data_IF_141433887529
#
_entry.id   IF_141433887529
#
_cell.length_a   1.000
_cell.length_b   1.000
_cell.length_c   1.000
_cell.angle_alpha   90.00
_cell.angle_beta   90.00
_cell.angle_gamma   90.00
#
_symmetry.space_group_name_H-M   'P 1'
#
loop_
_entity.id
_entity.type
_entity.pdbx_description
1 polymer ?
#
# COMPACT_ATOMS: atom_id res chain seq x y z
N UNK A 1 -38.57 -50.27 1.50
CA UNK A 1 -37.56 -49.25 0.74
C UNK A 1 -37.66 -48.38 -0.43
N UNK A 2 -38.59 -47.31 -0.42
CA UNK A 2 -38.59 -46.68 -1.60
C UNK A 2 -37.10 -46.42 -2.69
N UNK A 3 -36.77 -46.85 -4.02
CA UNK A 3 -36.28 -46.62 -4.80
C UNK A 3 -35.64 -45.23 -5.39
N UNK A 4 -34.47 -44.74 -5.47
CA UNK A 4 -33.94 -43.57 -5.74
C UNK A 4 -33.59 -43.88 -7.13
N UNK A 5 -34.83 -43.27 -7.99
CA UNK A 5 -34.08 -43.43 -9.31
C UNK A 5 -33.57 -41.76 -9.49
N UNK A 6 -32.05 -42.09 -10.81
CA UNK A 6 -31.53 -40.95 -10.80
C UNK A 6 -32.26 -40.52 -12.27
N UNK A 7 -32.32 -38.90 -12.19
CA UNK A 7 -32.56 -38.30 -13.01
C UNK A 7 -31.69 -37.90 -13.54
N UNK A 8 -31.07 -37.61 -15.09
CA UNK A 8 -30.31 -37.25 -15.79
C UNK A 8 -30.79 -35.82 -16.70
N UNK A 9 -30.86 -35.02 -16.54
CA UNK A 9 -31.28 -33.79 -16.70
C UNK A 9 -31.21 -32.45 -16.22
N UNK A 10 -30.05 -32.14 -16.42
CA UNK A 10 -29.70 -30.51 -16.13
C UNK A 10 -28.58 -30.21 -17.17
N UNK A 11 -28.92 -29.61 -18.27
CA UNK A 11 -27.71 -28.88 -19.27
C UNK A 11 -27.24 -28.14 -18.80
N UNK A 12 -26.08 -27.78 -18.51
CA UNK A 12 -25.02 -26.33 -18.23
C UNK A 12 -25.24 -25.58 -19.36
N UNK A 13 -26.02 -24.62 -19.09
CA UNK A 13 -26.27 -23.68 -20.37
C UNK A 13 -24.84 -22.65 -20.19
N UNK A 14 -24.44 -22.98 -21.35
CA UNK A 14 -23.27 -21.85 -21.30
C UNK A 14 -23.85 -20.56 -21.19
N UNK A 15 -23.23 -19.69 -20.15
CA UNK A 15 -23.80 -18.34 -20.06
C UNK A 15 -22.68 -17.95 -20.98
N UNK A 16 -23.12 -17.21 -22.41
CA UNK A 16 -22.05 -16.35 -23.06
C UNK A 16 -21.35 -15.41 -22.31
N UNK A 17 -20.35 -15.32 -22.26
CA UNK A 17 -19.54 -14.33 -21.66
C UNK A 17 -19.96 -12.80 -22.41
N UNK A 18 -20.48 -12.03 -22.15
CA UNK A 18 -20.45 -10.83 -22.72
C UNK A 18 -18.95 -10.33 -22.86
N UNK A 19 -18.09 -9.37 -23.88
CA UNK A 19 -16.88 -9.22 -23.84
C UNK A 19 -17.18 -7.70 -22.80
N UNK A 20 -15.84 -7.81 -21.96
CA UNK A 20 -16.09 -6.77 -20.61
C UNK A 20 -15.31 -5.49 -21.81
N UNK A 21 -15.87 -4.75 -22.46
CA UNK A 21 -15.21 -3.73 -23.00
C UNK A 21 -14.47 -2.86 -22.16
N UNK A 22 -13.37 -3.22 -21.94
CA UNK A 22 -12.03 -2.84 -21.04
C UNK A 22 -11.75 -0.94 -20.99
N UNK A 23 -12.57 -0.58 -20.28
CA UNK A 23 -12.29 0.96 -21.01
C UNK A 23 -11.37 1.72 -20.06
N UNK A 24 -10.58 2.78 -20.75
CA UNK A 24 -9.67 3.18 -21.21
C UNK A 24 -8.65 2.42 -20.08
N UNK A 25 -6.97 1.94 -20.71
CA UNK A 25 -6.21 1.90 -20.09
C UNK A 25 -5.80 3.24 -19.54
N UNK A 26 -5.75 3.20 -17.92
CA UNK A 26 -5.21 4.28 -16.75
C UNK A 26 -4.12 3.63 -16.82
N UNK A 27 -3.29 3.94 -17.96
CA UNK A 27 -1.88 3.74 -17.86
C UNK A 27 -0.85 4.05 -16.47
N UNK A 28 -0.49 3.46 -15.66
CA UNK A 28 0.11 3.93 -14.47
C UNK A 28 1.24 4.62 -14.83
N UNK A 29 1.64 5.71 -14.15
CA UNK A 29 2.77 6.52 -14.54
C UNK A 29 4.00 6.24 -14.55
N UNK A 30 4.20 5.03 -14.15
CA UNK A 30 5.49 4.06 -14.61
C UNK A 30 5.08 3.52 -15.88
N UNK A 31 4.14 3.38 -16.22
CA UNK A 31 4.19 2.37 -17.61
C UNK A 31 4.30 3.69 -18.76
N UNK A 32 3.75 4.85 -18.88
CA UNK A 32 4.42 5.87 -19.69
C UNK A 32 5.70 6.21 -19.34
N UNK A 33 5.97 6.00 -18.24
CA UNK A 33 7.63 6.32 -17.95
C UNK A 33 8.94 5.15 -18.44
N UNK A 34 8.29 4.25 -18.64
CA UNK A 34 8.62 2.61 -19.14
C UNK A 34 8.37 3.00 -20.44
N UNK A 35 7.35 3.13 -21.01
CA UNK A 35 7.45 3.70 -22.61
C UNK A 35 8.71 4.61 -23.14
N UNK A 36 8.25 5.80 -22.23
CA UNK A 36 9.53 6.80 -22.65
C UNK A 36 10.70 6.71 -22.09
N UNK A 37 11.39 5.75 -21.36
CA UNK A 37 12.81 5.53 -21.39
C UNK A 37 12.99 4.94 -21.79
N UNK A 38 14.40 4.25 -22.51
CA UNK A 38 15.03 3.75 -23.48
C UNK A 38 15.61 3.00 -22.17
N UNK A 39 15.09 1.19 -22.51
CA UNK A 39 15.64 -0.15 -21.91
C UNK A 39 16.15 -0.94 -22.44
N UNK A 40 16.94 -1.28 -21.98
CA UNK A 40 18.19 -2.29 -22.82
C UNK A 40 17.45 -3.67 -23.05
N UNK A 41 17.94 -4.26 -23.76
CA UNK A 41 17.34 -6.04 -23.58
C UNK A 41 17.04 -6.59 -22.87
N UNK A 42 15.77 -7.13 -22.71
CA UNK A 42 15.24 -8.09 -21.53
C UNK A 42 16.37 -8.90 -20.83
N UNK A 43 16.49 -9.16 -19.56
CA UNK A 43 17.73 -9.97 -19.28
C UNK A 43 18.08 -8.86 -17.97
N UNK A 44 18.94 -9.45 -16.98
CA UNK A 44 19.81 -9.05 -15.83
C UNK A 44 19.61 -7.03 -15.93
N UNK A 45 20.32 -7.32 -16.85
CA UNK A 45 20.51 -5.22 -16.97
C UNK A 45 19.02 -4.57 -17.66
N UNK A 46 18.08 -5.14 -17.71
CA UNK A 46 16.66 -4.83 -18.30
C UNK A 46 16.19 -4.34 -16.87
N UNK A 47 16.17 -5.68 -15.85
CA UNK A 47 15.61 -5.41 -14.68
C UNK A 47 15.94 -4.68 -14.13
N UNK A 48 17.29 -4.12 -13.96
CA UNK A 48 18.57 -3.34 -13.11
C UNK A 48 18.12 -1.72 -13.34
N UNK A 49 17.36 -1.44 -15.30
CA UNK A 49 17.61 -0.25 -15.36
C UNK A 49 16.07 -0.03 -15.13
N UNK A 50 14.97 -1.24 -15.07
CA UNK A 50 14.03 -0.72 -14.49
C UNK A 50 13.70 -0.53 -13.22
N UNK A 51 14.36 -1.37 -12.57
CA UNK A 51 14.59 -1.03 -10.60
C UNK A 51 14.71 0.26 -10.58
N UNK A 52 16.00 0.68 -11.47
CA UNK A 52 16.49 1.98 -10.17
C UNK A 52 15.82 2.86 -11.44
N UNK A 53 14.90 2.88 -12.14
CA UNK A 53 13.56 3.76 -12.91
C UNK A 53 12.57 4.14 -11.57
N UNK A 54 11.81 2.54 -10.74
CA UNK A 54 11.42 2.66 -9.93
C UNK A 54 11.82 3.55 -8.37
N UNK A 55 12.96 3.17 -8.50
CA UNK A 55 13.47 3.85 -7.05
C UNK A 55 13.83 5.12 -7.17
N UNK A 56 13.27 5.81 -8.05
CA UNK A 56 14.36 7.51 -8.41
C UNK A 56 12.85 8.34 -7.59
N UNK A 57 13.82 8.45 -6.96
CA UNK A 57 12.71 9.61 -6.06
C UNK A 57 11.90 10.80 -7.21
N UNK A 58 10.64 10.83 -7.30
CA UNK A 58 9.80 11.76 -7.59
C UNK A 58 10.12 13.23 -7.04
N UNK A 59 10.06 13.82 -7.62
CA UNK A 59 10.46 15.38 -7.02
C UNK A 59 8.73 15.50 -5.98
N UNK A 60 9.26 16.37 -4.73
CA UNK A 60 8.30 15.85 -4.10
C UNK A 60 7.18 16.81 -3.87
N UNK A 61 5.94 16.21 -4.98
CA UNK A 61 4.89 16.62 -5.02
C UNK A 61 4.55 17.01 -3.50
N UNK A 62 5.26 18.41 -2.98
CA UNK A 62 4.35 18.68 -1.13
C UNK A 62 2.98 18.93 -1.26
N UNK A 63 2.08 17.48 -0.75
CA UNK A 63 0.77 17.96 -0.51
C UNK A 63 0.37 19.34 0.29
N UNK A 64 -0.21 20.10 -0.03
CA UNK A 64 -0.42 21.18 0.70
C UNK A 64 -1.51 20.29 1.54
N UNK A 65 -0.89 19.66 2.91
CA UNK A 65 -1.39 19.35 4.02
C UNK A 65 -2.33 20.15 4.75
N UNK A 66 -3.24 19.81 4.86
CA UNK A 66 -4.09 20.43 5.71
C UNK A 66 -3.63 20.25 7.24
N UNK A 67 -3.57 21.01 8.47
CA UNK A 67 -3.36 21.38 9.80
C UNK A 67 -3.76 20.20 10.20
N UNK A 68 -2.77 19.48 10.80
CA UNK A 68 -2.64 18.48 11.71
C UNK A 68 -4.06 18.62 12.59
N UNK A 69 -4.70 17.13 12.85
CA UNK A 69 -5.22 16.93 13.53
C UNK A 69 -4.55 16.73 15.14
N UNK A 70 -6.16 17.71 16.06
CA UNK A 70 -5.26 17.22 17.40
C UNK A 70 -4.78 15.69 17.86
N UNK A 71 -5.46 14.23 17.26
CA UNK A 71 -5.39 13.48 17.26
C UNK A 71 -3.88 12.63 16.64
N UNK A 72 -3.18 13.20 15.07
CA UNK A 72 -2.17 13.83 14.86
C UNK A 72 -1.15 13.56 15.62
N UNK A 73 -1.38 15.32 16.10
CA UNK A 73 -0.30 15.75 16.89
C UNK A 73 0.38 15.19 18.20
N UNK A 74 -0.89 14.35 18.79
CA UNK A 74 -0.02 13.20 20.16
C UNK A 74 0.10 12.73 19.83
N UNK A 75 -0.39 11.45 18.94
CA UNK A 75 0.23 10.53 18.23
C UNK A 75 1.95 10.64 17.75
N UNK A 76 1.73 11.83 17.18
CA UNK A 76 2.98 12.18 16.42
C UNK A 76 3.89 12.59 18.11
N UNK A 77 3.59 13.22 19.14
CA UNK A 77 4.57 13.11 20.35
C UNK A 77 4.69 12.18 20.97
N UNK A 78 3.43 11.35 21.19
CA UNK A 78 4.06 10.05 21.51
C UNK A 78 5.08 9.20 21.11
N UNK A 79 5.03 8.76 19.49
CA UNK A 79 6.01 8.43 18.86
C UNK A 79 7.52 8.90 18.82
N UNK A 80 7.17 10.55 19.28
CA UNK A 80 8.96 10.73 19.24
C UNK A 80 10.00 11.08 20.73
N UNK A 81 9.07 10.59 21.86
CA UNK A 81 9.84 10.15 23.22
C UNK A 81 10.71 8.90 22.90
N UNK A 82 11.85 9.41 23.00
CA UNK A 82 12.80 8.23 22.65
C UNK A 82 12.47 7.37 24.08
N UNK A 83 12.93 5.62 23.70
CA UNK A 83 12.32 4.17 24.03
C UNK A 83 10.97 4.17 24.17
N UNK A 84 10.39 4.93 23.57
CA UNK A 84 8.83 4.94 23.50
C UNK A 84 8.26 3.48 22.73
N UNK A 85 9.18 2.79 22.11
CA UNK A 85 9.23 1.27 21.73
C UNK A 85 9.02 0.23 23.01
N UNK A 86 9.75 0.56 24.33
CA UNK A 86 9.61 -0.13 25.42
C UNK A 86 8.78 0.24 26.51
N UNK A 87 8.12 0.93 25.75
CA UNK A 87 6.96 2.08 27.25
C UNK A 87 5.54 1.15 27.22
N UNK A 88 5.31 0.20 28.01
CA UNK A 88 4.09 -0.90 28.13
C UNK A 88 2.62 0.80 28.18
N UNK A 89 3.02 1.78 28.89
CA UNK A 89 2.20 2.44 29.53
C UNK A 89 1.67 3.42 28.13
N UNK A 90 2.50 3.87 27.26
CA UNK A 90 2.75 4.70 25.95
C UNK A 90 1.92 3.96 25.10
N UNK A 91 2.13 2.44 24.99
CA UNK A 91 1.44 1.45 24.17
C UNK A 91 -0.10 1.15 24.34
N UNK A 92 -0.28 1.43 25.51
CA UNK A 92 -2.11 1.45 26.16
C UNK A 92 -2.07 2.92 25.95
N UNK A 93 -2.40 3.77 26.48
CA UNK A 93 -2.65 5.20 26.36
C UNK A 93 -3.08 5.76 24.83
N UNK A 94 -2.01 5.58 24.15
CA UNK A 94 -2.62 5.59 22.87
C UNK A 94 -2.31 4.82 21.32
N UNK A 95 -1.19 4.14 21.36
CA UNK A 95 -0.27 3.51 20.13
C UNK A 95 -1.67 2.52 19.59
N UNK A 96 -1.70 1.85 20.80
CA UNK A 96 -2.45 0.44 21.11
C UNK A 96 -4.10 0.45 19.41
N UNK A 97 -4.32 1.98 19.81
CA UNK A 97 -5.98 1.91 19.43
C UNK A 97 -5.84 2.49 17.97
N UNK A 98 -4.85 3.04 17.63
CA UNK A 98 -4.27 3.59 15.92
C UNK A 98 -3.87 2.40 15.59
N UNK A 99 -3.02 1.35 16.17
CA UNK A 99 -2.68 -0.09 15.25
C UNK A 99 -3.78 -0.78 15.11
N UNK A 100 -4.59 -0.86 16.29
CA UNK A 100 -5.82 -1.67 15.83
C UNK A 100 -6.61 -0.93 14.69
N UNK A 101 -6.98 0.20 14.80
CA UNK A 101 -7.74 0.82 13.71
C UNK A 101 -6.81 0.63 12.08
N UNK A 102 -5.56 0.62 12.16
CA UNK A 102 -4.47 0.13 10.83
C UNK A 102 -4.88 -1.08 10.37
N UNK A 103 -4.30 -2.23 11.02
CA UNK A 103 -4.52 -3.54 11.12
C UNK A 103 -6.34 -3.93 10.98
N UNK A 104 -6.68 -3.16 11.51
CA UNK A 104 -8.10 -3.79 11.15
C UNK A 104 -8.72 -2.96 9.94
N UNK A 105 -7.97 -2.72 8.82
CA UNK A 105 -8.53 -2.03 7.30
C UNK A 105 -9.05 -0.55 8.15
N UNK A 106 -9.24 -0.44 9.14
CA UNK A 106 -10.20 1.30 9.19
C UNK A 106 -9.48 2.34 8.21
N UNK A 107 -10.45 2.77 7.56
CA UNK A 107 -10.68 3.90 7.00
C UNK A 107 -10.21 5.23 7.27
N UNK A 108 -8.98 5.59 6.98
CA UNK A 108 -8.17 7.03 7.52
C UNK A 108 -9.39 8.08 7.30
N UNK A 109 -9.74 8.94 7.89
CA UNK A 109 -10.68 10.27 7.57
C UNK A 109 -9.10 11.17 7.66
N UNK A 110 -8.36 11.66 7.58
CA UNK A 110 -7.00 11.69 7.21
C UNK A 110 -5.92 11.52 6.83
N UNK A 111 -5.16 11.79 5.69
CA UNK A 111 -3.97 11.14 4.99
C UNK A 111 -2.36 11.00 6.51
N UNK A 112 -2.02 9.66 6.73
CA UNK A 112 -1.00 9.87 7.54
C UNK A 112 0.19 9.51 6.85
N UNK A 113 1.11 10.31 7.20
CA UNK A 113 2.53 10.00 6.49
C UNK A 113 2.58 8.54 6.53
N UNK A 114 3.33 7.96 5.84
CA UNK A 114 4.29 6.62 6.05
C UNK A 114 5.15 6.67 6.79
N UNK A 115 5.82 8.13 6.91
CA UNK A 115 7.29 8.14 8.00
C UNK A 115 6.55 7.72 9.49
N UNK A 116 5.63 8.21 9.86
CA UNK A 116 4.84 7.99 10.78
C UNK A 116 4.49 6.83 11.40
N UNK A 117 4.08 5.99 10.19
CA UNK A 117 3.30 4.12 9.92
C UNK A 117 4.63 3.73 10.46
N UNK A 118 5.83 3.76 9.47
CA UNK A 118 6.71 3.08 9.52
C UNK A 118 7.79 3.45 10.72
N UNK A 119 7.91 3.04 11.49
CA UNK A 119 8.57 4.15 12.37
C UNK A 119 10.18 3.88 12.00
N UNK A 120 10.68 4.72 11.24
CA UNK A 120 12.11 4.67 11.04
C UNK A 120 12.97 5.02 11.96
N UNK A 121 13.36 4.28 12.75
CA UNK A 121 14.94 4.10 13.59
C UNK A 121 15.99 3.70 12.63
N UNK A 122 15.96 3.86 11.38
CA UNK A 122 16.96 3.29 10.51
C UNK A 122 17.76 4.71 10.32
N UNK A 123 18.55 5.37 11.23
CA UNK A 123 19.43 6.39 10.61
C UNK A 123 20.33 5.11 10.44
N UNK A 124 20.78 5.18 8.85
CA UNK A 124 22.08 4.63 8.70
C UNK A 124 23.02 5.73 9.33
N UNK A 125 23.88 5.67 10.01
CA UNK A 125 24.86 6.80 10.27
C UNK A 125 26.32 6.23 9.02
N UNK A 126 26.31 7.07 7.90
CA UNK A 126 27.72 6.75 7.67
C UNK A 126 28.47 7.31 8.44
N UNK A 127 29.12 6.26 8.92
CA UNK A 127 30.31 6.76 9.29
C UNK A 127 31.73 7.25 8.16
N UNK A 128 32.31 8.43 8.70
CA UNK A 128 33.20 9.05 7.76
C UNK A 128 34.60 8.34 8.71
#
# INVERSE_FOLDING_TARGET
MPNRQFNPHHNPSAIPASPILLDSPTTSYIDELLATTPLPPPGPAYYLARRKLWLTPRSPRVPCLPDYSASRQRLQAVLSEPNVVHDDDAWRNGIEKVWKGLSGGGKLKQRLPMSLIVYQNCTCSVAS
#
